data_IF_223191024050
#
_entry.id   IF_223191024050
#
_cell.length_a   1.000
_cell.length_b   1.000
_cell.length_c   1.000
_cell.angle_alpha   90.00
_cell.angle_beta   90.00
_cell.angle_gamma   90.00
#
_symmetry.space_group_name_H-M   'P 1'
#
loop_
_entity.id
_entity.type
_entity.pdbx_description
1 polymer ?
#
# COMPACT_ATOMS: atom_id res chain seq x y z
N UNK A 1 0.49 -19.81 15.72
CA UNK A 1 0.02 -19.16 14.25
C UNK A 1 1.61 -18.61 14.00
N UNK A 2 1.26 -18.67 12.62
CA UNK A 2 3.06 -18.16 12.42
C UNK A 2 2.31 -17.26 11.04
N UNK A 3 2.65 -16.06 11.77
CA UNK A 3 3.03 -14.85 10.88
C UNK A 3 3.70 -14.96 9.62
N UNK A 4 2.87 -15.03 8.54
CA UNK A 4 3.74 -14.96 7.40
C UNK A 4 3.95 -13.76 6.82
N UNK A 5 5.31 -13.03 6.74
CA UNK A 5 5.43 -11.74 6.56
C UNK A 5 5.46 -11.53 4.76
N UNK A 6 4.59 -11.58 3.90
CA UNK A 6 4.66 -10.59 2.99
C UNK A 6 5.73 -10.49 2.27
N UNK A 7 6.42 -10.70 1.86
CA UNK A 7 7.72 -10.31 1.15
C UNK A 7 7.08 -9.78 -0.48
N UNK A 8 6.26 -8.72 -0.36
CA UNK A 8 6.10 -7.84 -1.71
C UNK A 8 7.27 -7.18 -2.21
N UNK A 9 8.10 -7.21 -3.39
CA UNK A 9 9.51 -6.88 -3.64
C UNK A 9 8.71 -5.59 -4.05
N UNK A 10 8.87 -4.17 -3.39
CA UNK A 10 8.29 -2.91 -3.93
C UNK A 10 9.87 -2.63 -4.07
N UNK A 11 10.20 -2.01 -5.69
CA UNK A 11 11.73 -1.21 -5.47
C UNK A 11 11.69 -0.23 -5.11
N UNK A 12 12.64 -0.23 -4.20
CA UNK A 12 13.29 0.53 -3.30
C UNK A 12 13.07 2.12 -3.90
N UNK A 13 13.31 2.85 -4.82
CA UNK A 13 13.34 3.72 -5.70
C UNK A 13 12.72 4.60 -5.14
N UNK A 14 13.26 5.91 -4.59
CA UNK A 14 12.23 7.16 -3.42
C UNK A 14 11.61 7.34 -4.83
N UNK A 15 11.73 7.74 -6.01
CA UNK A 15 11.45 8.51 -7.06
C UNK A 15 9.43 7.75 -7.38
N UNK A 16 9.81 6.16 -7.46
CA UNK A 16 9.33 5.23 -7.97
C UNK A 16 7.38 5.38 -7.56
N UNK A 17 6.90 6.12 -8.54
CA UNK A 17 5.35 6.24 -8.80
C UNK A 17 4.73 4.76 -8.47
N UNK A 18 4.14 4.78 -7.73
CA UNK A 18 3.01 3.11 -7.44
C UNK A 18 2.11 3.38 -8.29
N UNK A 19 1.81 2.05 -8.55
CA UNK A 19 0.48 2.41 -9.85
C UNK A 19 -0.49 2.05 -8.59
N UNK A 20 -1.45 2.14 -9.17
CA UNK A 20 -3.10 1.91 -8.43
C UNK A 20 -3.07 -0.13 -8.82
N UNK A 21 -2.89 -0.51 -10.20
CA UNK A 21 -2.53 -1.79 -10.53
C UNK A 21 -1.37 -2.35 -9.79
N UNK A 22 -0.56 -1.69 -9.08
CA UNK A 22 0.86 -2.44 -8.46
C UNK A 22 0.18 -2.52 -7.00
N UNK A 23 -0.87 -1.38 -5.97
CA UNK A 23 -1.07 -1.37 -4.98
C UNK A 23 -2.47 -2.43 -4.89
N UNK A 24 -3.30 -2.71 -6.01
CA UNK A 24 -4.15 -3.70 -5.85
C UNK A 24 -3.57 -4.78 -5.86
N UNK A 25 -2.14 -5.70 -6.48
CA UNK A 25 -1.32 -6.54 -6.60
C UNK A 25 -0.84 -6.59 -5.41
N UNK A 26 -0.01 -5.71 -4.70
CA UNK A 26 0.57 -6.42 -2.94
C UNK A 26 -0.50 -6.37 -2.11
N UNK A 27 -1.83 -5.51 -2.38
CA UNK A 27 -3.00 -6.03 -1.17
C UNK A 27 -3.43 -7.16 -1.30
N UNK A 28 -3.59 -7.64 -2.67
CA UNK A 28 -3.86 -8.85 -2.77
C UNK A 28 -3.33 -10.18 -2.45
N UNK A 29 -2.00 -9.61 -2.44
CA UNK A 29 -0.53 -10.57 -1.94
C UNK A 29 -0.72 -11.01 -0.22
N UNK A 30 -1.05 -9.80 -0.04
CA UNK A 30 -1.50 -9.46 1.52
C UNK A 30 -2.46 -9.97 2.40
N UNK A 31 -3.69 -10.36 1.47
CA UNK A 31 -5.04 -10.32 1.89
C UNK A 31 -5.76 -9.25 2.76
N UNK A 32 -5.51 -8.34 1.98
CA UNK A 32 -5.74 -7.15 2.36
C UNK A 32 -7.09 -6.01 2.11
N UNK A 33 -7.98 -6.12 2.16
CA UNK A 33 -9.24 -5.40 1.82
C UNK A 33 -8.96 -4.24 1.54
N UNK A 34 -9.50 -3.12 0.98
CA UNK A 34 -9.24 -1.88 1.05
C UNK A 34 -9.71 -0.78 2.75
N UNK A 35 -11.11 -1.69 3.11
CA UNK A 35 -11.39 -1.25 4.06
C UNK A 35 -10.06 -1.53 5.33
N UNK A 36 -9.55 -2.51 5.26
CA UNK A 36 -8.86 -2.94 6.33
C UNK A 36 -7.38 -2.43 6.06
N UNK A 37 -6.81 -2.07 4.63
CA UNK A 37 -5.92 -1.01 4.71
C UNK A 37 -6.29 0.38 5.38
N UNK A 38 -6.85 0.83 4.80
CA UNK A 38 -7.44 2.37 5.85
C UNK A 38 -7.82 2.18 7.47
N UNK A 39 -7.87 0.80 7.84
CA UNK A 39 -7.88 1.11 9.02
C UNK A 39 -6.61 0.90 9.76
N UNK A 40 -5.52 0.04 8.98
CA UNK A 40 -3.99 -0.10 9.15
C UNK A 40 -3.77 1.39 9.08
N UNK A 41 -3.89 2.31 8.19
CA UNK A 41 -3.32 3.55 8.20
C UNK A 41 -4.18 4.56 9.45
N UNK A 42 -4.45 3.93 10.45
CA UNK A 42 -5.02 5.04 11.73
C UNK A 42 -6.18 5.47 11.47
N UNK A 43 -6.59 5.20 10.51
CA UNK A 43 -8.22 6.27 10.12
C UNK A 43 -8.17 7.36 9.75
N UNK A 44 -6.65 7.89 9.14
CA UNK A 44 -6.51 9.03 9.08
C UNK A 44 -6.52 8.89 7.44
N UNK A 45 -6.73 8.05 6.72
CA UNK A 45 -7.00 7.77 5.18
C UNK A 45 -8.58 7.54 5.27
N UNK A 46 -9.55 8.71 4.65
CA UNK A 46 -10.74 8.13 4.52
C UNK A 46 -10.52 6.84 3.11
N UNK A 47 -11.60 5.82 3.84
CA UNK A 47 -11.75 4.44 2.65
C UNK A 47 -11.64 5.04 1.28
N UNK A 48 -12.36 6.10 0.64
CA UNK A 48 -12.69 6.91 -0.42
C UNK A 48 -11.34 6.93 -1.24
N UNK A 49 -10.23 7.82 -0.46
CA UNK A 49 -9.10 7.78 -0.49
C UNK A 49 -8.05 6.56 -1.23
N UNK A 50 -8.27 5.37 -0.78
CA UNK A 50 -7.64 4.36 -0.90
C UNK A 50 -8.45 3.58 -2.17
N UNK A 51 -9.71 4.04 -2.13
CA UNK A 51 -10.54 3.57 -3.39
C UNK A 51 -10.29 4.29 -4.73
N UNK A 52 -9.98 5.57 -4.49
CA UNK A 52 -9.39 6.18 -5.60
C UNK A 52 -8.00 6.20 -5.91
N UNK A 53 -7.08 4.97 -4.99
CA UNK A 53 -5.74 5.17 -5.38
C UNK A 53 -5.65 3.48 -6.02
N UNK A 54 -6.78 2.89 -5.54
CA UNK A 54 -6.62 1.32 -6.85
C UNK A 54 -7.08 1.64 -8.08
N UNK A 55 -7.63 2.88 -8.59
CA UNK A 55 -8.43 3.34 -9.80
C UNK A 55 -7.14 4.01 -10.33
N UNK A 56 -6.18 4.57 -10.10
CA UNK A 56 -4.98 6.02 -10.24
C UNK A 56 -4.32 4.85 -10.78
N UNK A 57 -3.58 5.51 -12.39
CA UNK A 57 -2.39 5.08 -13.25
C UNK A 57 -1.39 5.48 -12.53
N UNK A 58 -1.23 6.68 -11.36
CA UNK A 58 -0.39 6.82 -10.69
C UNK A 58 -0.65 7.48 -9.45
N UNK A 59 -0.28 7.19 -8.31
CA UNK A 59 -0.09 7.16 -6.94
C UNK A 59 0.58 8.51 -6.43
N UNK A 60 0.17 9.77 -6.38
CA UNK A 60 1.39 10.61 -6.22
C UNK A 60 1.16 11.11 -4.49
N UNK A 61 1.94 10.84 -4.34
CA UNK A 61 2.17 10.74 -2.17
C UNK A 61 3.32 11.60 -2.17
N UNK A 62 3.17 12.03 -0.44
CA UNK A 62 4.71 12.64 -0.13
C UNK A 62 5.47 11.37 0.32
N UNK A 63 6.52 10.98 0.22
CA UNK A 63 7.56 10.03 0.83
C UNK A 63 7.08 9.75 2.01
N UNK A 64 6.50 10.20 3.13
CA UNK A 64 6.27 9.91 4.43
C UNK A 64 4.97 8.88 4.15
N UNK A 65 4.02 9.47 3.40
CA UNK A 65 3.05 9.26 3.29
C UNK A 65 3.39 7.15 2.26
N UNK A 66 3.82 7.87 1.39
CA UNK A 66 4.03 6.34 0.64
C UNK A 66 4.75 5.23 2.04
N UNK A 67 6.01 5.52 2.36
CA UNK A 67 6.22 4.87 3.45
C UNK A 67 5.48 4.35 4.77
N UNK A 68 4.48 5.37 4.91
CA UNK A 68 3.48 4.26 6.25
C UNK A 68 2.41 3.47 5.00
N UNK A 69 1.75 3.50 4.10
CA UNK A 69 1.49 2.59 3.02
C UNK A 69 1.83 1.58 2.79
N UNK A 70 3.27 1.51 2.45
CA UNK A 70 4.02 0.36 2.22
C UNK A 70 4.40 -0.39 3.84
N UNK A 71 4.06 0.40 5.01
CA UNK A 71 4.47 -0.12 6.13
C UNK A 71 3.32 -1.08 6.53
N UNK A 72 2.18 0.05 5.79
CA UNK A 72 0.59 -0.52 6.38
C UNK A 72 0.49 -1.58 5.41
N UNK A 73 0.93 -1.90 4.58
CA UNK A 73 1.14 -3.18 3.33
C UNK A 73 1.48 -4.11 4.10
N UNK A 74 2.52 -3.87 5.35
CA UNK A 74 3.17 -5.36 5.10
C UNK A 74 4.82 -5.38 4.32
N UNK A 75 4.47 -4.49 3.65
CA UNK A 75 5.91 -4.45 2.24
C UNK A 75 7.13 -3.93 2.72
N UNK A 76 8.03 -4.58 2.89
CA UNK A 76 9.42 -4.27 3.17
C UNK A 76 10.22 -3.73 1.88
N UNK A 77 10.61 -2.54 1.91
CA UNK A 77 11.64 -1.69 1.37
C UNK A 77 12.79 -2.44 0.81
N UNK A 78 13.05 -3.10 -0.08
CA UNK A 78 14.68 -3.74 -0.45
C UNK A 78 15.79 -2.25 -1.06
#
# INVERSE_FOLDING_TARGET
MVSQVIHCQISGSPNKRMTGVELCRVMAEADLTPNALALRLGGCWPRTTVYRMVKREFIDLHPVEMEELLTALGATTL
#
